data_IF_682450802524
#
_entry.id   IF_682450802524
#
_cell.length_a   1.000
_cell.length_b   1.000
_cell.length_c   1.000
_cell.angle_alpha   90.00
_cell.angle_beta   90.00
_cell.angle_gamma   90.00
#
_symmetry.space_group_name_H-M   'P 1'
#
loop_
_entity.id
_entity.type
_entity.pdbx_description
1 polymer ?
#
# COMPACT_ATOMS: atom_id res chain seq x y z
N UNK A 1 11.95 -0.06 12.96
CA UNK A 1 12.27 1.52 13.32
C UNK A 1 12.05 2.54 12.29
N UNK A 2 12.09 2.29 10.84
CA UNK A 2 11.04 3.31 10.24
C UNK A 2 9.52 3.67 10.69
N UNK A 3 9.04 2.60 10.06
CA UNK A 3 7.28 2.41 10.87
C UNK A 3 7.29 2.64 12.27
N UNK A 4 8.20 2.28 13.22
CA UNK A 4 7.99 2.77 14.85
C UNK A 4 7.90 4.62 14.72
N UNK A 5 8.88 4.83 13.94
CA UNK A 5 9.17 6.73 14.10
C UNK A 5 7.70 7.31 13.55
N UNK A 6 7.36 6.63 12.15
CA UNK A 6 5.92 7.44 11.77
C UNK A 6 5.21 7.06 12.49
N UNK A 7 4.74 5.97 12.64
CA UNK A 7 3.81 5.19 13.56
C UNK A 7 3.79 6.14 14.90
N UNK A 8 4.66 6.39 15.99
CA UNK A 8 4.58 7.36 17.02
C UNK A 8 4.31 8.84 16.35
N UNK A 9 4.54 9.36 15.04
CA UNK A 9 4.48 10.48 14.73
C UNK A 9 3.65 10.69 14.62
N UNK A 10 2.30 9.97 13.95
CA UNK A 10 1.06 10.07 13.34
C UNK A 10 0.07 9.66 14.70
N UNK A 11 0.52 8.83 15.80
CA UNK A 11 -0.74 8.24 16.86
C UNK A 11 -0.46 9.48 17.53
N UNK A 12 0.88 9.80 18.01
CA UNK A 12 1.08 11.21 19.19
C UNK A 12 1.55 12.44 19.00
N UNK A 13 0.67 13.32 17.25
CA UNK A 13 0.57 14.17 16.29
C UNK A 13 1.78 14.68 16.72
N UNK A 14 3.33 14.01 16.52
CA UNK A 14 4.72 14.36 16.14
C UNK A 14 5.38 14.97 14.89
N UNK A 15 4.61 15.89 14.36
CA UNK A 15 4.74 16.22 12.42
C UNK A 15 6.19 16.35 12.36
N UNK A 16 7.29 16.63 13.63
CA UNK A 16 8.23 17.06 13.37
C UNK A 16 9.48 15.54 13.06
N UNK A 17 9.15 14.66 13.66
CA UNK A 17 9.68 13.46 13.12
C UNK A 17 9.03 12.80 11.73
N UNK A 18 7.83 13.10 11.18
CA UNK A 18 8.06 12.97 9.34
C UNK A 18 8.97 12.77 8.33
N UNK A 19 9.97 13.81 8.33
CA UNK A 19 10.60 13.97 7.44
C UNK A 19 11.51 12.80 7.64
N UNK A 20 12.23 12.55 9.50
CA UNK A 20 13.25 11.71 9.65
C UNK A 20 12.42 10.16 9.06
N UNK A 21 11.25 10.14 9.83
CA UNK A 21 10.61 8.83 9.65
C UNK A 21 11.04 8.52 8.02
N UNK A 22 10.38 9.46 7.37
CA UNK A 22 10.36 9.42 5.76
C UNK A 22 11.60 8.80 4.79
N UNK A 23 12.99 9.89 5.42
CA UNK A 23 13.86 9.85 4.72
C UNK A 23 14.49 8.16 5.08
N UNK A 24 14.29 7.44 6.70
CA UNK A 24 14.54 6.10 7.27
C UNK A 24 13.68 5.22 6.15
N UNK A 25 12.57 5.04 5.72
CA UNK A 25 12.04 4.71 4.66
C UNK A 25 12.33 4.81 3.32
N UNK A 26 12.91 5.80 2.67
CA UNK A 26 13.46 6.18 1.71
C UNK A 26 14.87 5.27 1.17
N UNK A 27 15.69 5.14 2.28
CA UNK A 27 16.52 4.67 2.59
C UNK A 27 16.63 2.85 2.33
N UNK A 28 15.62 2.19 2.84
CA UNK A 28 15.40 1.52 3.19
C UNK A 28 14.82 0.63 1.79
N UNK A 29 13.67 0.87 1.03
CA UNK A 29 12.91 0.97 -0.17
C UNK A 29 13.83 1.28 -1.68
N UNK A 30 14.69 2.11 -0.90
CA UNK A 30 15.97 2.28 -2.34
C UNK A 30 16.41 1.32 -2.49
N UNK A 31 17.00 0.65 -1.43
CA UNK A 31 18.31 -0.56 -1.75
C UNK A 31 17.24 -1.78 -1.76
N UNK A 32 16.10 -2.19 -1.04
CA UNK A 32 15.67 -3.44 -1.08
C UNK A 32 14.21 -3.60 -2.20
N UNK A 33 14.37 -2.47 -2.86
CA UNK A 33 13.00 -2.24 -3.60
C UNK A 33 10.97 -2.40 -2.70
N UNK A 34 10.28 -2.28 -3.06
CA UNK A 34 8.71 -2.15 -2.81
C UNK A 34 8.08 -3.37 -3.51
N UNK A 35 6.92 -3.50 -2.56
CA UNK A 35 6.00 -5.37 -3.14
C UNK A 35 4.98 -4.58 -3.37
N UNK A 36 4.27 -5.62 -3.03
CA UNK A 36 2.48 -6.17 -3.75
C UNK A 36 1.49 -4.40 -3.70
N UNK A 37 2.18 -3.63 -2.33
CA UNK A 37 1.30 -2.29 -2.41
C UNK A 37 1.51 -1.38 -3.38
N UNK A 38 3.11 -1.40 -3.52
CA UNK A 38 3.09 0.02 -4.84
C UNK A 38 2.99 -1.06 -6.13
N UNK A 39 2.82 -1.95 -6.45
CA UNK A 39 2.48 -2.94 -7.68
C UNK A 39 0.43 -2.65 -7.69
N UNK A 40 -0.25 -2.53 -6.71
CA UNK A 40 -1.91 -2.09 -6.48
C UNK A 40 -1.90 -0.69 -6.48
N UNK A 41 -0.88 0.08 -6.51
CA UNK A 41 -1.18 1.21 -6.15
C UNK A 41 -1.24 2.09 -7.67
N UNK A 42 -0.45 1.43 -8.83
CA UNK A 42 -0.29 1.98 -9.55
C UNK A 42 -1.94 2.20 -10.65
N UNK A 43 -2.62 1.37 -10.80
CA UNK A 43 -3.88 1.61 -11.53
C UNK A 43 -4.67 2.48 -11.06
N UNK A 44 -4.59 3.13 -9.67
CA UNK A 44 -5.26 4.09 -8.97
C UNK A 44 -4.53 5.57 -9.41
N UNK A 45 -3.22 5.64 -9.75
CA UNK A 45 -1.97 6.57 -9.81
C UNK A 45 -2.66 7.14 -11.43
N UNK A 46 -2.56 5.62 -12.07
CA UNK A 46 -2.87 6.25 -14.00
C UNK A 46 -4.34 6.80 -14.04
N UNK A 47 -5.39 7.14 -12.87
CA UNK A 47 -6.45 7.53 -12.82
C UNK A 47 -6.44 8.81 -12.53
N UNK A 48 -4.88 9.26 -12.04
CA UNK A 48 -4.99 10.62 -11.41
C UNK A 48 -5.35 10.62 -10.02
N UNK A 49 -5.20 9.50 -9.13
CA UNK A 49 -5.63 9.25 -7.52
C UNK A 49 -3.48 9.93 -7.07
N UNK A 50 -3.86 10.67 -6.16
CA UNK A 50 -2.61 10.91 -5.53
C UNK A 50 -2.21 9.66 -5.24
N UNK A 51 -0.69 9.44 -5.52
CA UNK A 51 0.16 8.06 -4.82
C UNK A 51 0.02 8.03 -3.55
N UNK A 52 0.69 9.35 -2.86
CA UNK A 52 0.52 8.63 -1.44
C UNK A 52 -0.90 8.10 -0.97
N UNK A 53 -2.16 8.47 -1.27
CA UNK A 53 -3.17 8.59 -0.91
C UNK A 53 -3.30 7.30 -1.41
N UNK A 54 -3.21 6.63 -2.97
CA UNK A 54 -3.69 5.58 -3.17
C UNK A 54 -2.67 4.21 -2.54
N UNK A 55 -0.99 4.52 -2.24
CA UNK A 55 -0.80 3.52 -1.12
C UNK A 55 -0.81 3.46 0.00
N UNK A 56 -2.02 4.39 0.99
CA UNK A 56 -2.59 3.90 2.21
C UNK A 56 -3.90 2.63 1.90
N UNK A 57 -4.23 2.64 1.52
CA UNK A 57 -5.34 1.70 1.06
C UNK A 57 -4.38 0.09 0.42
N UNK A 58 -3.27 0.25 -0.68
CA UNK A 58 -3.27 -0.88 -1.04
C UNK A 58 -2.00 -1.47 -0.38
N UNK A 59 -1.40 -0.56 0.63
CA UNK A 59 -0.11 -1.30 1.43
C UNK A 59 -0.88 -1.88 2.68
N UNK A 60 -2.34 -1.18 2.95
CA UNK A 60 -2.97 -1.95 3.96
C UNK A 60 -3.31 -3.57 3.51
N UNK A 61 -3.97 -3.69 2.18
CA UNK A 61 -4.36 -4.68 1.42
C UNK A 61 -3.20 -5.52 1.67
N UNK A 62 -2.15 -5.05 1.15
CA UNK A 62 -1.03 -6.11 0.71
C UNK A 62 -0.58 -6.19 2.15
N UNK A 63 -0.41 -5.82 3.16
CA UNK A 63 -0.19 -6.32 4.51
C UNK A 63 -1.34 -7.74 4.84
N UNK A 64 -2.15 -7.46 4.86
CA UNK A 64 -3.54 -8.51 4.97
C UNK A 64 -3.21 -9.52 3.88
N UNK A 65 -2.98 -9.18 2.68
CA UNK A 65 -2.46 -10.85 1.86
C UNK A 65 -1.37 -10.99 2.06
N UNK A 66 -0.01 -10.31 2.89
CA UNK A 66 0.91 -11.61 3.18
C UNK A 66 0.94 -11.82 4.93
N UNK A 67 -0.42 -11.53 5.20
CA UNK A 67 -0.37 -11.94 6.70
C UNK A 67 1.05 -11.09 7.77
N UNK A 68 1.08 -10.00 7.01
CA UNK A 68 1.77 -9.63 7.66
C UNK A 68 1.37 -8.77 9.75
N UNK A 69 2.80 -8.98 9.97
CA UNK A 69 2.71 -8.88 11.67
C UNK A 69 2.42 -7.06 11.60
N UNK A 70 2.51 -6.45 10.53
CA UNK A 70 2.09 -4.82 10.99
C UNK A 70 1.04 -4.41 10.66
N UNK A 71 -0.16 -5.51 9.92
CA UNK A 71 -1.46 -5.16 9.60
C UNK A 71 -2.08 -4.20 10.29
N UNK A 72 -2.47 -4.96 11.71
CA UNK A 72 -3.42 -4.27 12.73
C UNK A 72 -3.05 -2.38 13.07
N UNK A 73 -1.69 -2.08 13.12
CA UNK A 73 -0.96 -1.42 13.71
C UNK A 73 -0.81 -0.66 12.08
N UNK A 74 -1.19 -0.62 10.84
CA UNK A 74 -1.21 0.03 9.80
C UNK A 74 -2.59 0.14 9.48
N UNK A 75 -3.54 -0.86 10.05
CA UNK A 75 -5.16 -0.47 10.06
C UNK A 75 -5.53 0.82 10.66
N UNK A 76 -4.86 0.88 12.19
CA UNK A 76 -5.00 2.02 13.11
C UNK A 76 -4.73 3.04 12.77
N UNK A 77 -3.38 3.84 11.69
CA UNK A 77 -2.94 4.14 10.92
C UNK A 77 -3.97 5.40 9.65
N UNK A 78 -4.48 4.13 9.48
CA UNK A 78 -5.62 4.15 7.94
C UNK A 78 -6.53 4.94 8.72
N UNK A 79 -7.09 4.22 9.79
CA UNK A 79 -8.26 4.60 10.65
C UNK A 79 -8.24 6.11 11.25
N UNK A 80 -6.96 6.75 11.99
CA UNK A 80 -6.44 7.94 12.57
C UNK A 80 -6.53 8.71 11.27
N UNK A 81 -5.99 8.05 9.88
CA UNK A 81 -5.63 9.73 9.06
C UNK A 81 -7.34 9.73 8.41
N UNK A 82 -8.65 9.03 8.75
CA UNK A 82 -9.70 9.17 8.26
C UNK A 82 -9.81 9.16 6.70
N UNK A 83 -8.60 8.64 6.02
CA UNK A 83 -8.84 8.85 4.26
C UNK A 83 -10.57 8.05 3.76
N UNK A 84 -11.06 8.60 2.65
CA UNK A 84 -11.90 8.08 2.24
C UNK A 84 -11.46 7.05 1.42
N UNK A 85 -12.86 5.91 0.63
CA UNK A 85 -12.21 4.76 0.24
C UNK A 85 -12.07 4.95 -1.10
N UNK A 86 -11.37 4.13 -1.79
CA UNK A 86 -10.32 4.52 -2.99
C UNK A 86 -11.50 3.64 -4.05
N UNK A 87 -11.78 4.61 -5.23
CA UNK A 87 -12.47 4.44 -6.75
C UNK A 87 -11.97 3.99 -7.75
N UNK A 88 -11.94 2.73 -8.21
CA UNK A 88 -11.26 2.47 -9.45
C UNK A 88 -12.12 2.56 -10.50
N UNK A 89 -11.91 3.14 -11.44
CA UNK A 89 -13.30 3.30 -12.43
C UNK A 89 -13.19 2.23 -14.03
N UNK A 90 -11.62 1.91 -14.17
CA UNK A 90 -11.05 0.78 -14.84
C UNK A 90 -11.81 -0.71 -14.63
N UNK A 91 -12.11 -1.29 -15.52
CA UNK A 91 -12.37 -2.81 -14.78
C UNK A 91 -11.26 -3.68 -13.89
N UNK A 92 -11.68 -4.08 -13.21
CA UNK A 92 -10.84 -4.77 -12.20
C UNK A 92 -9.74 -6.07 -12.66
N UNK A 93 -10.68 -6.55 -14.08
CA UNK A 93 -9.57 -7.73 -14.15
C UNK A 93 -8.70 -7.09 -15.68
N UNK A 94 -8.62 -6.15 -16.22
CA UNK A 94 -8.49 -5.15 -16.89
C UNK A 94 -6.91 -4.32 -16.27
N UNK A 95 -7.21 -4.19 -14.96
CA UNK A 95 -6.41 -3.69 -13.92
C UNK A 95 -5.43 -4.70 -13.56
N UNK A 96 -6.07 -5.72 -13.10
CA UNK A 96 -5.20 -6.91 -12.32
C UNK A 96 -4.22 -7.05 -13.93
N UNK A 97 -4.42 -6.99 -15.10
CA UNK A 97 -3.71 -7.40 -16.04
C UNK A 97 -2.70 -6.41 -16.16
N UNK A 98 -2.52 -4.86 -15.66
CA UNK A 98 -2.07 -4.09 -15.91
C UNK A 98 -1.15 -4.20 -14.84
N UNK A 99 -1.43 -4.36 -13.21
CA UNK A 99 -0.47 -4.83 -12.34
C UNK A 99 0.55 -5.89 -12.67
N UNK A 100 0.06 -7.36 -13.38
CA UNK A 100 0.90 -7.60 -13.45
C UNK A 100 1.69 -8.21 -14.60
N UNK A 101 1.78 -7.09 -15.13
CA UNK A 101 2.96 -6.30 -15.77
C UNK A 101 4.10 -5.90 -14.56
N UNK A 102 3.94 -5.14 -13.90
CA UNK A 102 5.28 -4.82 -13.02
C UNK A 102 5.71 -5.70 -12.06
N UNK A 103 6.42 -6.60 -12.67
CA UNK A 103 7.64 -7.87 -11.84
C UNK A 103 8.39 -7.54 -10.98
N UNK A 104 9.22 -5.73 -11.34
CA UNK A 104 9.52 -5.49 -10.13
C UNK A 104 9.38 -4.84 -9.01
N UNK A 105 8.13 -4.63 -8.79
CA UNK A 105 7.35 -5.56 -7.27
C UNK A 105 6.84 -6.48 -6.66
N UNK A 106 6.19 -7.05 -8.01
CA UNK A 106 5.74 -8.12 -7.58
C UNK A 106 6.85 -9.72 -7.34
N UNK A 107 7.68 -10.11 -8.29
CA UNK A 107 8.57 -10.35 -8.07
C UNK A 107 9.49 -10.52 -6.16
N UNK A 108 9.93 -9.51 -6.13
CA UNK A 108 10.16 -9.71 -4.57
C UNK A 108 8.98 -9.10 -3.25
N UNK A 109 7.62 -9.59 -3.70
CA UNK A 109 6.60 -10.17 -2.90
C UNK A 109 7.12 -11.18 -1.50
N UNK A 110 6.49 -11.04 -0.57
CA UNK A 110 7.19 -12.40 0.17
C UNK A 110 6.50 -13.92 0.09
N UNK A 111 5.12 -13.45 -0.91
CA UNK A 111 3.96 -14.71 -1.38
C UNK A 111 4.27 -14.35 -2.64
N UNK A 112 4.38 -15.63 -3.91
CA UNK A 112 4.09 -15.20 -4.39
C UNK A 112 2.71 -14.62 -5.39
N UNK A 113 2.80 -13.67 -6.20
CA UNK A 113 1.27 -13.40 -6.65
C UNK A 113 1.08 -13.70 -8.27
N UNK A 114 -0.19 -14.37 -7.91
CA UNK A 114 -0.98 -14.29 -8.82
C UNK A 114 -2.13 -13.41 -9.66
N UNK A 115 -2.51 -13.75 -10.61
CA UNK A 115 -4.09 -12.49 -11.07
C UNK A 115 -4.72 -12.78 -10.18
N UNK A 116 -5.26 -13.63 -9.93
CA UNK A 116 -6.66 -13.94 -9.15
C UNK A 116 -6.22 -13.44 -7.67
N UNK A 117 -5.04 -13.25 -6.88
CA UNK A 117 -4.59 -12.49 -5.78
C UNK A 117 -5.11 -10.96 -6.23
N UNK A 118 -3.84 -10.47 -7.08
CA UNK A 118 -4.29 -9.02 -7.79
C UNK A 118 -6.13 -8.55 -7.86
N UNK A 119 -6.65 -9.58 -8.33
CA UNK A 119 -8.23 -9.44 -8.49
C UNK A 119 -9.23 -9.10 -7.39
N UNK A 120 -8.71 -10.00 -6.60
CA UNK A 120 -9.03 -9.90 -5.09
C UNK A 120 -8.49 -9.11 -4.19
N UNK A 121 -7.34 -8.38 -3.85
CA UNK A 121 -7.10 -7.13 -3.64
C UNK A 121 -7.42 -5.90 -4.47
N UNK A 122 -7.74 -5.80 -5.29
CA UNK A 122 -8.59 -4.58 -5.91
C UNK A 122 -9.82 -4.32 -5.29
N UNK A 123 -10.23 -5.72 -5.33
CA UNK A 123 -12.37 -5.72 -4.81
C UNK A 123 -12.51 -5.42 -3.43
N UNK A 124 -11.22 -5.87 -2.65
CA UNK A 124 -11.10 -5.89 -1.54
C UNK A 124 -10.32 -3.99 -1.28
N UNK A 125 -9.75 -3.53 -1.90
CA UNK A 125 -10.17 -1.95 -1.83
C UNK A 125 -11.14 -1.51 -2.49
N UNK A 126 -11.85 -1.60 -3.41
CA UNK A 126 -12.78 -0.68 -3.87
C UNK A 126 -13.78 -0.98 -3.05
N UNK A 127 -13.78 -2.19 -1.96
CA UNK A 127 -15.24 -2.60 -1.42
C UNK A 127 -15.06 -2.04 0.18
N UNK A 128 -13.40 -1.38 0.16
CA UNK A 128 -12.77 -0.78 1.67
C UNK A 128 -12.70 -1.64 2.76
N UNK A 129 -13.13 -3.11 2.52
CA UNK A 129 -13.07 -3.74 3.18
C UNK A 129 -10.93 -4.04 3.35
N UNK A 130 -10.43 -3.43 4.33
CA UNK A 130 -9.24 -3.25 4.94
C UNK A 130 -8.61 -3.68 5.60
#
# INVERSE_FOLDING_TARGET
>A
QAFDVLYDAIMNDKPENYPYGSMLSGMGFGNCSTTLGHALSYVFSNEGVPHGYSLSSCTTIAHKHNKSVFYDRFKEIIEKMGFDKLELKADVDQAADVVMTDRGHLDPNPISISKEDVVKCLNDIKDGNL
#
